data_IF_459179900418
#
_entry.id   IF_459179900418
#
_cell.length_a   1.000
_cell.length_b   1.000
_cell.length_c   1.000
_cell.angle_alpha   90.00
_cell.angle_beta   90.00
_cell.angle_gamma   90.00
#
_symmetry.space_group_name_H-M   'P 1'
#
loop_
_entity.id
_entity.type
_entity.pdbx_description
1 polymer ?
#
# COMPACT_ATOMS: atom_id res chain seq x y z
N UNK A 1 -6.37 5.04 -38.64
CA UNK A 1 -5.72 5.87 -39.33
C UNK A 1 -5.34 6.93 -38.01
N UNK A 2 -5.21 6.97 -37.23
CA UNK A 2 -3.13 7.64 -36.47
C UNK A 2 -3.01 8.76 -37.53
N UNK A 3 -3.51 10.25 -37.06
CA UNK A 3 -2.54 11.25 -36.96
C UNK A 3 -1.58 11.61 -36.15
N UNK A 4 -0.45 11.75 -36.09
CA UNK A 4 0.55 12.11 -35.20
C UNK A 4 1.02 13.39 -35.64
N UNK A 5 1.29 14.48 -34.78
CA UNK A 5 1.53 15.50 -34.35
C UNK A 5 2.99 15.63 -34.23
N UNK A 6 4.03 15.65 -35.59
CA UNK A 6 5.58 16.32 -35.22
C UNK A 6 5.54 17.64 -35.04
N UNK A 7 7.18 17.76 -34.03
CA UNK A 7 7.62 18.98 -34.14
C UNK A 7 7.46 19.93 -32.98
N UNK A 8 8.41 19.83 -32.06
CA UNK A 8 8.92 20.75 -31.63
C UNK A 8 10.62 20.40 -30.77
N UNK A 9 11.08 19.46 -31.66
CA UNK A 9 12.57 19.18 -30.96
C UNK A 9 13.79 20.63 -31.20
N UNK A 10 14.06 21.08 -29.99
CA UNK A 10 14.91 21.61 -29.75
C UNK A 10 15.83 20.98 -28.40
N UNK A 11 16.68 19.85 -29.15
CA UNK A 11 17.65 19.86 -29.73
C UNK A 11 18.83 21.22 -29.17
N UNK A 12 19.92 20.70 -27.53
CA UNK A 12 21.47 20.91 -27.84
C UNK A 12 21.38 21.86 -26.28
N UNK A 13 22.16 20.76 -25.81
CA UNK A 13 23.67 21.80 -25.13
C UNK A 13 24.05 22.22 -24.15
N UNK A 14 24.15 21.88 -23.09
CA UNK A 14 24.64 22.53 -21.70
C UNK A 14 25.86 21.75 -21.07
N UNK A 15 26.62 20.90 -21.28
CA UNK A 15 28.12 19.95 -20.47
C UNK A 15 28.54 20.89 -19.55
N UNK A 16 28.85 20.85 -19.15
CA UNK A 16 30.55 20.99 -18.11
C UNK A 16 30.44 22.05 -17.76
N UNK A 17 30.38 22.37 -16.47
CA UNK A 17 32.01 23.19 -15.28
C UNK A 17 32.46 22.65 -14.37
N UNK A 18 32.49 21.34 -14.55
CA UNK A 18 33.65 20.89 -12.90
C UNK A 18 34.63 21.91 -12.91
N UNK A 19 34.11 22.56 -11.64
CA UNK A 19 35.30 23.35 -11.00
C UNK A 19 35.66 22.51 -9.82
N UNK A 20 36.98 22.14 -9.73
CA UNK A 20 37.88 21.64 -8.81
C UNK A 20 38.58 22.35 -7.53
N UNK A 21 37.90 22.24 -6.64
CA UNK A 21 38.30 22.73 -5.76
C UNK A 21 38.95 21.72 -4.42
N UNK A 22 40.69 21.74 -4.68
CA UNK A 22 41.49 20.97 -4.00
C UNK A 22 42.42 22.40 -3.40
N UNK A 23 42.63 22.37 -1.79
CA UNK A 23 43.12 22.90 -0.94
C UNK A 23 42.09 23.20 -0.05
N UNK A 24 42.55 22.95 1.48
CA UNK A 24 44.08 22.92 1.84
C UNK A 24 43.88 23.30 3.19
N UNK A 25 44.14 22.77 4.70
CA UNK A 25 43.92 23.22 5.67
C UNK A 25 43.65 22.13 6.72
N UNK A 26 43.66 21.57 7.73
CA UNK A 26 44.44 21.66 9.15
C UNK A 26 43.72 22.56 10.17
N UNK A 27 43.15 21.39 10.62
CA UNK A 27 43.57 21.90 12.62
C UNK A 27 42.40 22.85 13.28
N UNK A 28 41.23 22.37 13.63
CA UNK A 28 40.35 23.44 14.58
C UNK A 28 40.07 22.49 15.63
N UNK A 29 40.27 21.90 17.01
CA UNK A 29 40.50 21.43 17.89
C UNK A 29 38.67 22.29 18.30
N UNK A 30 37.82 21.26 18.65
CA UNK A 30 36.33 22.05 19.84
C UNK A 30 35.40 21.88 19.20
N UNK A 31 34.28 21.73 20.07
CA UNK A 31 32.70 21.72 20.57
C UNK A 31 32.41 20.95 19.19
N UNK A 32 30.94 20.68 20.10
CA UNK A 32 29.47 20.11 19.38
C UNK A 32 29.89 18.33 18.97
N UNK A 33 29.10 17.78 19.78
CA UNK A 33 27.82 18.12 20.08
C UNK A 33 26.65 16.57 20.58
N UNK A 34 25.96 16.58 21.23
CA UNK A 34 25.21 15.29 21.56
C UNK A 34 24.39 15.10 20.06
N UNK A 35 24.61 13.38 19.99
CA UNK A 35 24.22 13.55 18.85
C UNK A 35 23.97 11.92 18.74
N UNK A 36 22.85 11.42 18.33
CA UNK A 36 22.63 10.02 18.23
C UNK A 36 23.29 8.69 17.82
N UNK A 37 22.56 8.16 19.02
CA UNK A 37 22.62 6.36 18.99
C UNK A 37 21.79 6.57 17.44
N UNK A 38 22.45 6.17 16.34
CA UNK A 38 22.18 5.44 15.49
C UNK A 38 21.81 4.15 15.23
N UNK A 39 21.27 3.67 15.94
CA UNK A 39 21.08 1.92 16.54
C UNK A 39 20.62 1.77 14.50
N UNK A 40 21.52 0.70 14.30
CA UNK A 40 22.14 0.12 12.97
C UNK A 40 20.78 -0.68 13.30
N UNK A 41 20.03 -0.41 12.49
CA UNK A 41 18.54 -1.88 11.98
C UNK A 41 19.07 -2.37 11.01
N UNK A 42 20.04 -3.15 11.13
CA UNK A 42 20.18 -4.33 10.21
C UNK A 42 19.85 -5.71 10.84
N UNK A 43 18.39 -5.30 11.18
CA UNK A 43 17.37 -6.66 10.90
C UNK A 43 16.92 -6.19 10.14
N UNK A 44 17.02 -7.54 8.80
CA UNK A 44 16.82 -7.79 7.30
C UNK A 44 15.48 -7.12 7.51
N UNK A 45 15.47 -6.50 6.60
CA UNK A 45 14.25 -5.89 6.10
C UNK A 45 13.35 -7.03 5.58
N UNK A 46 12.34 -7.66 6.18
CA UNK A 46 12.06 -8.79 5.46
C UNK A 46 10.65 -8.30 4.57
N UNK A 47 10.75 -8.32 3.17
CA UNK A 47 9.98 -7.12 2.61
C UNK A 47 8.50 -7.37 2.87
N UNK A 48 7.98 -6.38 3.26
CA UNK A 48 6.82 -5.92 3.76
C UNK A 48 5.64 -6.14 2.69
N UNK A 49 4.98 -7.24 3.09
CA UNK A 49 4.19 -7.82 1.78
C UNK A 49 3.17 -6.52 1.68
N UNK A 50 2.93 -5.97 0.82
CA UNK A 50 1.83 -4.56 0.35
C UNK A 50 0.36 -5.51 0.75
N UNK A 51 -0.40 -4.47 0.82
CA UNK A 51 -1.80 -4.88 1.41
C UNK A 51 -2.61 -5.18 0.05
N UNK A 52 -2.16 -4.73 -1.39
CA UNK A 52 -2.61 -4.90 -2.63
C UNK A 52 -2.03 -6.48 -3.05
N UNK A 53 -0.86 -6.57 -2.87
CA UNK A 53 -0.09 -7.97 -2.89
C UNK A 53 -1.04 -8.88 -1.74
N UNK A 54 -1.71 -9.14 -0.89
CA UNK A 54 -2.90 -9.58 0.17
C UNK A 54 -3.72 -9.28 -0.84
N UNK A 55 -4.17 -8.75 -1.25
CA UNK A 55 -5.59 -8.72 -1.73
C UNK A 55 -5.45 -9.97 -3.29
N UNK A 56 -5.07 -9.05 -4.06
CA UNK A 56 -4.46 -9.86 -5.40
C UNK A 56 -4.42 -11.86 -4.99
N UNK A 57 -3.65 -11.99 -3.96
CA UNK A 57 -3.38 -13.06 -3.68
C UNK A 57 -4.74 -14.09 -3.11
N UNK A 58 -5.67 -13.21 -2.21
CA UNK A 58 -6.80 -13.80 -1.18
C UNK A 58 -8.08 -13.39 -1.92
N UNK A 59 -8.51 -12.50 -2.89
CA UNK A 59 -9.50 -11.68 -2.46
C UNK A 59 -9.79 -11.42 -4.19
N UNK A 60 -9.11 -11.17 -4.90
CA UNK A 60 -9.38 -10.44 -6.38
C UNK A 60 -10.15 -11.68 -7.12
N UNK A 61 -10.40 -13.12 -6.95
CA UNK A 61 -10.49 -13.94 -7.91
C UNK A 61 -12.37 -13.47 -7.50
N UNK A 62 -12.90 -13.41 -6.67
CA UNK A 62 -14.19 -12.79 -6.41
C UNK A 62 -14.33 -11.29 -6.24
N UNK A 63 -13.81 -10.95 -6.09
CA UNK A 63 -13.79 -9.55 -5.73
C UNK A 63 -13.32 -8.53 -6.16
N UNK A 64 -12.82 -8.69 -7.93
CA UNK A 64 -11.94 -7.94 -8.94
C UNK A 64 -12.59 -6.40 -8.93
N UNK A 65 -12.45 -5.35 -9.21
CA UNK A 65 -12.54 -4.15 -9.68
C UNK A 65 -13.50 -3.60 -7.96
N UNK A 66 -13.59 -4.28 -6.50
CA UNK A 66 -14.17 -4.17 -5.81
C UNK A 66 -15.99 -4.25 -5.96
N UNK A 67 -16.26 -5.37 -7.04
CA UNK A 67 -17.66 -6.16 -6.74
C UNK A 67 -17.61 -7.35 -6.19
N UNK A 68 -18.52 -8.02 -6.90
CA UNK A 68 -18.49 -9.44 -6.42
C UNK A 68 -19.04 -10.53 -7.13
N UNK A 69 -18.52 -11.18 -7.85
CA UNK A 69 -18.67 -11.87 -8.69
C UNK A 69 -19.84 -13.43 -8.47
N UNK A 70 -19.67 -13.67 -7.03
CA UNK A 70 -20.82 -14.76 -6.77
C UNK A 70 -21.59 -14.23 -6.19
N UNK A 71 -21.88 -13.04 -5.56
CA UNK A 71 -22.97 -12.46 -4.77
C UNK A 71 -22.76 -10.81 -5.39
N UNK A 72 -23.24 -10.76 -6.50
CA UNK A 72 -23.42 -9.30 -7.07
C UNK A 72 -24.15 -8.03 -6.30
N UNK A 73 -24.81 -8.74 -5.69
CA UNK A 73 -25.56 -7.71 -4.49
C UNK A 73 -24.93 -7.19 -3.11
N UNK A 74 -23.51 -8.06 -2.82
CA UNK A 74 -22.66 -8.09 -1.43
C UNK A 74 -21.30 -7.68 -2.48
N UNK A 75 -21.01 -6.46 -2.54
CA UNK A 75 -19.85 -5.52 -3.40
C UNK A 75 -18.92 -5.62 -2.01
N UNK A 76 -17.45 -5.27 -2.59
CA UNK A 76 -16.69 -4.63 -1.44
C UNK A 76 -17.07 -2.95 -1.60
N UNK A 77 -17.24 -2.08 -2.59
CA UNK A 77 -17.32 -0.85 -2.87
C UNK A 77 -18.86 -0.67 -1.90
N UNK A 78 -18.58 0.51 -1.19
CA UNK A 78 -19.41 1.14 -0.20
C UNK A 78 -19.73 0.20 0.88
N UNK A 79 -18.81 -1.41 1.16
CA UNK A 79 -19.92 -2.21 2.62
C UNK A 79 -19.08 -1.70 3.34
N UNK A 80 -20.60 -1.53 4.27
CA UNK A 80 -20.41 -1.35 5.56
C UNK A 80 -19.47 -1.87 6.54
N UNK A 81 -18.66 -3.55 5.94
CA UNK A 81 -17.91 -3.93 6.00
C UNK A 81 -16.54 -3.63 6.23
N UNK A 82 -16.22 -2.10 5.93
CA UNK A 82 -14.94 -1.00 5.46
C UNK A 82 -15.01 0.04 6.39
N UNK A 83 -16.01 -0.15 7.52
CA UNK A 83 -15.84 0.85 8.60
C UNK A 83 -14.69 1.53 9.67
N UNK A 84 -14.23 0.40 9.54
CA UNK A 84 -12.91 0.13 10.87
C UNK A 84 -12.61 -0.83 10.53
N UNK A 85 -11.02 -1.08 11.07
CA UNK A 85 -9.98 -2.50 10.90
C UNK A 85 -10.69 -3.27 11.79
N UNK A 86 -11.25 -3.04 12.67
CA UNK A 86 -11.89 -4.35 13.56
C UNK A 86 -13.36 -5.01 12.89
N UNK A 87 -14.37 -4.39 12.28
CA UNK A 87 -15.19 -4.69 11.60
C UNK A 87 -14.83 -5.32 10.39
N UNK A 88 -13.75 -5.39 9.27
CA UNK A 88 -13.26 -6.11 8.47
C UNK A 88 -12.98 -6.73 8.91
N UNK A 89 -11.83 -6.85 9.86
CA UNK A 89 -11.36 -7.85 10.59
C UNK A 89 -11.97 -9.40 10.96
N UNK A 90 -12.92 -8.86 12.12
CA UNK A 90 -14.21 -9.89 12.51
C UNK A 90 -14.65 -10.59 10.99
N UNK A 91 -15.40 -10.05 10.29
CA UNK A 91 -15.57 -10.47 9.32
C UNK A 91 -14.70 -11.32 8.52
N UNK A 92 -13.92 -10.86 7.87
CA UNK A 92 -12.72 -11.83 7.12
C UNK A 92 -12.50 -13.28 7.82
N UNK A 93 -11.91 -13.28 9.40
CA UNK A 93 -12.14 -14.33 10.23
C UNK A 93 -13.38 -14.92 10.39
N UNK A 94 -14.69 -14.71 10.08
CA UNK A 94 -15.63 -15.47 10.56
C UNK A 94 -16.61 -14.90 9.37
N UNK A 95 -17.06 -15.01 8.07
CA UNK A 95 -17.82 -14.83 7.55
C UNK A 95 -19.00 -15.85 7.36
N UNK A 96 -19.68 -14.65 6.96
CA UNK A 96 -21.58 -15.00 6.63
C UNK A 96 -22.53 -14.60 6.15
N UNK A 97 -23.58 -14.43 5.76
CA UNK A 97 -24.23 -13.73 4.72
C UNK A 97 -25.48 -12.72 5.81
N UNK A 98 -26.26 -12.31 5.03
CA UNK A 98 -27.08 -11.08 5.70
C UNK A 98 -27.99 -12.29 6.15
N UNK A 99 -28.72 -12.22 7.73
CA UNK A 99 -29.29 -13.47 8.26
C UNK A 99 -28.25 -14.56 8.93
N UNK A 100 -27.33 -14.56 8.56
CA UNK A 100 -26.02 -15.17 9.81
C UNK A 100 -26.20 -16.43 8.82
N UNK A 101 -26.56 -17.06 8.04
CA UNK A 101 -26.50 -18.31 6.93
C UNK A 101 -24.54 -18.27 6.46
N UNK A 102 -24.34 -19.41 6.45
CA UNK A 102 -22.40 -19.86 5.59
C UNK A 102 -22.72 -18.97 4.02
N UNK A 103 -21.38 -18.39 3.89
CA UNK A 103 -21.72 -17.53 2.33
C UNK A 103 -20.66 -18.43 1.64
N UNK A 104 -20.33 -18.21 0.27
CA UNK A 104 -18.93 -19.29 -0.52
C UNK A 104 -17.64 -18.21 -0.15
N UNK A 105 -17.67 -16.87 0.82
CA UNK A 105 -16.55 -16.71 0.80
C UNK A 105 -15.94 -17.19 1.80
N UNK A 106 -14.58 -17.82 1.73
CA UNK A 106 -14.06 -18.41 3.07
C UNK A 106 -13.08 -17.88 4.36
N UNK A 107 -13.43 -18.63 5.42
CA UNK A 107 -12.35 -17.73 6.53
C UNK A 107 -11.16 -17.27 5.83
N UNK A 108 -10.44 -16.15 6.58
CA UNK A 108 -9.34 -16.04 6.95
C UNK A 108 -8.75 -15.82 8.03
N UNK A 109 -8.19 -17.13 9.12
CA UNK A 109 -7.32 -17.04 9.90
C UNK A 109 -6.37 -16.19 10.42
N UNK A 110 -5.48 -16.25 11.39
CA UNK A 110 -4.35 -15.07 11.69
C UNK A 110 -3.23 -16.04 11.09
N UNK A 111 -3.14 -17.34 11.24
CA UNK A 111 -2.33 -18.05 10.38
C UNK A 111 -2.08 -17.83 8.78
N UNK A 112 -3.66 -17.53 8.28
CA UNK A 112 -3.69 -17.44 6.54
C UNK A 112 -2.97 -16.01 6.21
N UNK A 113 -3.94 -15.32 7.31
CA UNK A 113 -3.46 -13.39 7.64
C UNK A 113 -3.55 -12.75 8.43
N UNK A 114 -1.80 -12.61 8.90
CA UNK A 114 -1.56 -12.18 9.93
C UNK A 114 -2.25 -10.41 10.28
N UNK A 115 -2.49 -10.41 11.32
CA UNK A 115 -3.23 -9.38 11.74
C UNK A 115 -2.30 -7.47 11.25
N UNK A 116 -1.07 -7.83 11.04
CA UNK A 116 -0.19 -6.97 10.19
C UNK A 116 -0.52 -6.87 8.67
N UNK A 117 -0.67 -7.95 7.97
CA UNK A 117 -1.29 -7.79 6.58
C UNK A 117 -2.64 -7.82 6.68
N UNK A 118 -3.89 -7.81 7.81
CA UNK A 118 -4.75 -7.47 7.34
C UNK A 118 -4.67 -6.08 7.75
N UNK A 119 -3.98 -5.16 8.81
CA UNK A 119 -4.11 -4.14 8.37
C UNK A 119 -4.00 -3.24 7.12
N UNK A 120 -2.83 -4.21 6.88
CA UNK A 120 -2.20 -3.36 5.11
C UNK A 120 -3.45 -3.98 4.56
N UNK A 121 -3.90 -5.02 4.21
CA UNK A 121 -5.33 -5.43 3.39
C UNK A 121 -6.63 -4.25 3.73
N UNK A 122 -7.03 -3.57 4.91
CA UNK A 122 -7.80 -2.70 4.94
C UNK A 122 -7.57 -1.74 4.43
N UNK A 123 -6.10 -1.08 4.67
CA UNK A 123 -5.76 0.30 3.99
C UNK A 123 -6.06 0.29 2.61
N UNK A 124 -5.42 -0.76 2.02
CA UNK A 124 -5.29 -0.59 0.57
C UNK A 124 -7.36 -0.87 0.06
N UNK A 125 -7.47 -1.81 0.57
CA UNK A 125 -9.46 -1.99 0.11
C UNK A 125 -10.00 -0.59 0.78
N UNK A 126 -10.00 0.33 2.18
CA UNK A 126 -10.41 1.16 2.23
C UNK A 126 -9.64 2.71 1.18
N UNK A 127 -8.82 2.39 1.09
CA UNK A 127 -8.60 3.39 0.04
C UNK A 127 -9.14 3.61 -1.25
N UNK A 128 -9.47 1.97 -1.77
CA UNK A 128 -9.76 1.97 -2.94
C UNK A 128 -11.35 2.05 -3.83
N UNK A 129 -11.51 1.72 -2.22
CA UNK A 129 -13.28 1.13 -2.73
C UNK A 129 -14.45 2.11 -1.18
N UNK A 130 -13.92 2.21 -0.52
CA UNK A 130 -14.33 3.09 0.40
C UNK A 130 -14.51 4.60 -0.49
N UNK A 131 -16.02 5.09 -0.23
CA UNK A 131 -16.33 6.21 -1.68
C UNK A 131 -16.46 7.27 0.20
N UNK A 132 -16.16 8.09 -0.17
CA UNK A 132 -15.78 9.33 1.24
C UNK A 132 -17.35 9.65 1.53
N UNK A 133 -17.63 9.40 2.67
CA UNK A 133 -18.60 9.16 3.21
C UNK A 133 -19.15 11.24 2.90
N UNK A 134 -20.13 11.00 2.13
CA UNK A 134 -20.57 11.74 1.83
C UNK A 134 -21.13 12.30 3.79
N UNK A 135 -20.42 13.97 4.21
CA UNK A 135 -20.79 14.87 5.85
C UNK A 135 -22.30 14.75 5.51
#
# INVERSE_FOLDING_TARGET
MKKVSLVCVVLLLASTTAWSQMGGGMMGSGMMGHGAANGSQTGAARSAVSGIDVFKANCASCHAGGGNAVAPGLPLRESGKLIDLKTLGNFIRHPGMPGGSAGAMPAFPESRISDRQLKQLYEYIAAEYRTARSK
#
